data_IF_117514057571
#
_entry.id   IF_117514057571
#
_cell.length_a   1.000
_cell.length_b   1.000
_cell.length_c   1.000
_cell.angle_alpha   90.00
_cell.angle_beta   90.00
_cell.angle_gamma   90.00
#
_symmetry.space_group_name_H-M   'P 1'
#
loop_
_entity.id
_entity.type
_entity.pdbx_description
1 polymer ?
#
# COMPACT_ATOMS: atom_id res chain seq x y z
N UNK A 1 -3.75 -20.27 -1.28
CA UNK A 1 -4.41 -20.61 -2.79
C UNK A 1 -4.58 -19.12 -3.35
N UNK A 2 -4.29 -19.10 -4.68
CA UNK A 2 -4.50 -17.70 -5.46
C UNK A 2 -5.04 -17.94 -6.42
N UNK A 3 -5.68 -16.40 -6.63
CA UNK A 3 -6.93 -16.71 -7.85
C UNK A 3 -7.19 -14.97 -8.09
N UNK A 4 -7.02 -14.84 -9.80
CA UNK A 4 -7.63 -13.67 -9.82
C UNK A 4 -9.21 -13.45 -9.53
N UNK A 5 -9.36 -12.22 -9.22
CA UNK A 5 -10.81 -11.77 -8.73
C UNK A 5 -11.32 -10.52 -9.77
N UNK A 6 -12.53 -10.04 -10.07
CA UNK A 6 -13.26 -9.05 -10.73
C UNK A 6 -13.64 -8.04 -9.89
N UNK A 7 -12.91 -6.91 -9.74
CA UNK A 7 -13.70 -5.91 -8.98
C UNK A 7 -14.55 -4.92 -9.03
N UNK A 8 -15.92 -4.85 -9.21
CA UNK A 8 -16.99 -3.72 -9.73
C UNK A 8 -16.24 -2.80 -9.30
N UNK A 9 -15.81 -1.44 -10.61
CA UNK A 9 -15.85 -0.06 -9.68
C UNK A 9 -17.17 0.79 -9.23
N UNK A 10 -16.96 1.67 -8.14
CA UNK A 10 -18.04 2.35 -7.21
C UNK A 10 -19.22 2.74 -7.81
N UNK A 11 -19.17 3.01 -8.69
CA UNK A 11 -20.11 2.83 -9.98
C UNK A 11 -20.97 1.62 -10.34
N UNK A 12 -20.17 0.54 -10.46
CA UNK A 12 -20.90 -0.69 -11.44
C UNK A 12 -20.27 -0.57 -12.75
N UNK A 13 -20.05 0.32 -13.52
CA UNK A 13 -19.93 0.69 -14.81
C UNK A 13 -18.61 -0.14 -15.30
N UNK A 14 -17.66 -0.69 -14.70
CA UNK A 14 -16.39 -1.61 -15.33
C UNK A 14 -16.42 -2.25 -13.74
N UNK A 15 -15.17 -3.48 -14.04
CA UNK A 15 -14.40 -4.53 -13.00
C UNK A 15 -13.20 -3.92 -13.91
N UNK A 16 -12.17 -3.92 -12.68
CA UNK A 16 -10.91 -4.58 -12.28
C UNK A 16 -10.51 -5.54 -11.81
N UNK A 17 -8.77 -6.20 -12.44
CA UNK A 17 -8.65 -7.42 -11.71
C UNK A 17 -7.76 -6.91 -10.75
N UNK A 18 -7.77 -8.12 -10.05
CA UNK A 18 -6.94 -8.08 -8.53
C UNK A 18 -6.41 -9.22 -8.22
N UNK A 19 -5.49 -9.47 -8.00
CA UNK A 19 -4.59 -10.88 -7.48
C UNK A 19 -4.90 -11.00 -6.31
N UNK A 20 -5.66 -12.68 -5.52
CA UNK A 20 -5.95 -12.47 -4.45
C UNK A 20 -5.47 -13.46 -3.90
N UNK A 21 -4.95 -13.65 -2.43
CA UNK A 21 -4.32 -14.79 -1.92
C UNK A 21 -4.65 -15.20 -0.62
N UNK A 22 -5.68 -16.49 -0.96
CA UNK A 22 -6.14 -16.76 0.39
C UNK A 22 -5.95 -17.44 1.91
N UNK A 23 -5.92 -17.51 2.63
CA UNK A 23 -5.37 -18.46 4.17
C UNK A 23 -5.74 -19.64 3.92
N UNK A 24 -5.23 -21.03 4.75
CA UNK A 24 -5.85 -22.10 4.81
C UNK A 24 -7.40 -22.42 5.87
N UNK A 25 -7.51 -21.42 6.21
CA UNK A 25 -8.33 -21.63 7.37
C UNK A 25 -9.09 -19.99 7.29
N UNK A 26 -10.17 -20.07 8.04
CA UNK A 26 -10.97 -18.33 8.64
C UNK A 26 -9.91 -17.25 7.85
N UNK A 27 -9.85 -16.33 7.07
CA UNK A 27 -9.56 -15.10 7.68
C UNK A 27 -9.79 -14.56 8.34
N UNK A 28 -8.09 -13.61 9.36
CA UNK A 28 -8.41 -13.05 10.39
C UNK A 28 -9.26 -11.75 10.41
N UNK A 29 -8.86 -11.38 9.32
CA UNK A 29 -9.39 -10.04 8.23
C UNK A 29 -8.81 -10.21 7.20
N UNK A 30 -8.65 -9.00 6.03
CA UNK A 30 -8.12 -8.97 4.73
C UNK A 30 -7.44 -7.56 4.72
N UNK A 31 -6.25 -7.59 4.27
CA UNK A 31 -5.07 -7.13 3.68
C UNK A 31 -5.17 -6.38 2.18
N UNK A 32 -5.18 -5.10 1.75
CA UNK A 32 -5.29 -4.84 0.56
C UNK A 32 -3.78 -4.73 0.50
N UNK A 33 -2.83 -5.25 -0.41
CA UNK A 33 -1.76 -4.45 -0.77
C UNK A 33 -1.18 -4.07 -2.57
N UNK A 34 -0.54 -2.54 -1.68
CA UNK A 34 -1.51 -1.50 -2.75
C UNK A 34 0.26 -1.26 -3.50
N UNK A 35 0.46 -1.43 -4.62
CA UNK A 35 1.39 -1.44 -5.89
C UNK A 35 2.17 -0.28 -5.42
N UNK A 36 3.82 -0.58 -5.82
CA UNK A 36 4.14 0.59 -6.25
C UNK A 36 3.97 0.81 -7.86
N UNK A 37 5.13 1.67 -8.73
CA UNK A 37 4.78 2.18 -9.65
C UNK A 37 5.07 1.24 -11.20
N UNK A 38 5.40 0.03 -10.28
CA UNK A 38 5.97 -1.56 -11.38
C UNK A 38 4.45 -2.47 -11.68
N UNK A 39 3.22 -1.88 -11.58
CA UNK A 39 1.94 -2.67 -11.43
C UNK A 39 2.17 -4.06 -10.11
N UNK A 40 1.31 -4.75 -10.34
CA UNK A 40 1.37 -5.94 -9.26
C UNK A 40 1.72 -7.37 -9.74
N UNK A 41 3.24 -6.59 -9.81
CA UNK A 41 4.70 -7.62 -10.20
C UNK A 41 5.02 -8.65 -9.09
N UNK A 42 5.56 -9.58 -9.13
CA UNK A 42 6.19 -10.57 -8.55
C UNK A 42 6.32 -10.72 -7.12
N UNK A 43 7.29 -9.18 -6.56
CA UNK A 43 6.98 -8.97 -5.66
C UNK A 43 5.91 -8.67 -4.76
N UNK A 44 4.84 -8.06 -5.08
CA UNK A 44 3.43 -7.48 -4.78
C UNK A 44 2.76 -8.89 -4.49
N UNK A 45 3.20 -9.34 -5.46
CA UNK A 45 2.41 -11.10 -5.16
C UNK A 45 2.62 -12.11 -3.89
N UNK A 46 4.15 -12.07 -4.28
CA UNK A 46 4.93 -12.55 -2.60
C UNK A 46 4.42 -11.92 -1.46
N UNK A 47 4.35 -10.90 -1.76
CA UNK A 47 3.68 -9.82 -0.48
C UNK A 47 2.65 -10.56 0.23
N UNK A 48 1.38 -10.36 -0.75
CA UNK A 48 0.34 -10.83 -0.82
C UNK A 48 0.27 -12.40 0.01
N UNK A 49 0.77 -13.37 -0.57
CA UNK A 49 1.14 -14.91 -0.47
C UNK A 49 1.75 -15.25 1.20
N UNK A 50 2.57 -14.23 1.57
CA UNK A 50 3.04 -13.92 3.02
C UNK A 50 1.73 -13.84 3.70
N UNK A 51 1.19 -12.35 3.76
CA UNK A 51 0.19 -12.04 4.69
C UNK A 51 -1.22 -13.43 4.19
N UNK A 52 -1.09 -14.05 3.26
CA UNK A 52 -1.77 -15.41 3.58
C UNK A 52 -1.68 -16.46 4.32
N UNK A 53 -0.36 -16.87 4.29
CA UNK A 53 0.60 -17.48 4.92
C UNK A 53 0.24 -17.06 6.73
N UNK A 54 0.02 -15.54 6.80
CA UNK A 54 -0.58 -15.29 8.30
C UNK A 54 -1.64 -15.13 8.90
N UNK A 55 -2.74 -15.65 8.26
CA UNK A 55 -4.18 -16.12 8.38
C UNK A 55 -5.11 -14.63 7.62
N UNK A 56 -4.41 -13.96 7.01
CA UNK A 56 -5.43 -12.73 6.19
C UNK A 56 -5.49 -13.31 5.07
N UNK A 57 -6.92 -12.90 4.40
CA UNK A 57 -7.47 -12.64 3.15
C UNK A 57 -6.27 -11.29 2.26
N UNK A 58 -5.50 -11.83 1.55
CA UNK A 58 -4.49 -10.69 0.81
C UNK A 58 -5.15 -10.75 -0.49
N UNK A 59 -5.14 -9.03 -1.10
CA UNK A 59 -5.56 -8.87 -2.55
C UNK A 59 -4.76 -7.54 -2.78
N UNK A 60 -4.31 -7.30 -3.77
CA UNK A 60 -4.03 -6.54 -4.55
C UNK A 60 -4.34 -6.30 -5.72
N UNK A 61 -5.14 -4.99 -6.06
CA UNK A 61 -5.54 -4.53 -6.93
C UNK A 61 -4.71 -3.94 -8.25
N UNK A 62 -4.98 -4.16 -9.39
CA UNK A 62 -4.45 -3.53 -10.44
C UNK A 62 -4.80 -2.32 -10.82
N UNK A 63 -4.11 -1.03 -10.11
CA UNK A 63 -4.88 0.29 -10.10
C UNK A 63 -4.26 0.87 -11.78
N UNK A 64 -3.28 0.14 -12.45
CA UNK A 64 -3.08 0.63 -13.95
C UNK A 64 -3.85 0.26 -14.79
N UNK A 65 -5.30 -0.64 -14.57
CA UNK A 65 -5.79 -1.19 -15.42
C UNK A 65 -6.70 -0.67 -16.77
N UNK A 66 -6.92 0.86 -16.43
CA UNK A 66 -7.14 1.68 -17.17
C UNK A 66 -6.92 2.11 -18.85
N UNK A 67 -5.13 1.98 -18.37
CA UNK A 67 -4.41 2.78 -19.50
C UNK A 67 -3.02 1.73 -19.43
N UNK A 68 -2.67 0.82 -18.58
CA UNK A 68 -1.31 -0.29 -18.82
C UNK A 68 -1.77 -2.15 -17.75
N UNK A 69 -2.87 -2.31 -18.42
CA UNK A 69 -3.78 -3.60 -17.99
C UNK A 69 -2.91 -4.45 -17.73
N UNK A 70 -2.48 -5.66 -16.50
CA UNK A 70 -1.84 -6.63 -16.53
C UNK A 70 0.20 -6.05 -16.60
N UNK A 71 0.22 -4.83 -16.03
CA UNK A 71 1.60 -3.94 -16.03
C UNK A 71 2.31 -4.87 -14.97
N UNK A 72 3.78 -5.21 -15.28
CA UNK A 72 4.42 -6.20 -14.17
C UNK A 72 5.72 -6.03 -14.64
N UNK A 73 6.30 -4.86 -13.98
CA UNK A 73 7.58 -3.94 -14.79
C UNK A 73 9.12 -4.34 -13.21
N UNK A 74 9.80 -4.46 -13.66
CA UNK A 74 11.19 -5.22 -13.13
C UNK A 74 12.10 -3.77 -12.67
N UNK A 75 12.15 -3.22 -11.26
CA UNK A 75 12.80 -1.95 -11.23
C UNK A 75 14.18 -2.13 -11.04
N UNK A 76 14.55 -2.75 -11.66
CA UNK A 76 15.90 -3.33 -11.75
C UNK A 76 16.63 -3.42 -13.12
N UNK A 77 15.71 -3.24 -14.17
CA UNK A 77 15.84 -3.11 -15.78
C UNK A 77 15.72 -1.59 -16.17
N UNK A 78 16.56 -0.44 -16.38
CA UNK A 78 16.44 0.83 -16.91
C UNK A 78 15.27 1.15 -17.61
N UNK A 79 15.05 0.54 -18.66
CA UNK A 79 13.50 0.60 -19.53
C UNK A 79 12.82 0.39 -19.16
N UNK A 80 12.42 -0.48 -18.05
CA UNK A 80 10.69 -0.89 -17.11
C UNK A 80 11.21 -0.11 -16.21
N UNK A 81 11.84 0.50 -15.58
CA UNK A 81 11.83 1.86 -14.88
C UNK A 81 11.64 3.09 -15.48
N UNK A 82 12.07 3.45 -16.55
CA UNK A 82 11.69 4.47 -17.08
C UNK A 82 9.77 4.30 -17.66
N UNK A 83 9.92 3.49 -17.93
CA UNK A 83 8.41 3.09 -18.66
C UNK A 83 7.27 3.09 -17.04
N UNK A 84 7.96 2.62 -15.86
CA UNK A 84 7.17 2.57 -14.95
C UNK A 84 6.89 4.25 -14.40
N UNK A 85 8.19 5.48 -14.57
CA UNK A 85 7.79 6.57 -14.26
C UNK A 85 6.91 7.37 -15.61
N UNK A 86 6.39 6.85 -16.26
CA UNK A 86 5.75 7.39 -17.56
C UNK A 86 4.60 6.77 -16.89
N UNK A 87 4.17 5.74 -16.39
CA UNK A 87 2.92 5.34 -15.50
C UNK A 87 2.76 6.03 -14.65
N UNK A 88 3.64 6.41 -13.78
CA UNK A 88 3.15 7.37 -12.45
C UNK A 88 2.62 8.41 -13.32
N UNK A 89 3.74 9.14 -13.88
CA UNK A 89 3.63 10.65 -14.44
C UNK A 89 1.90 10.68 -15.55
N UNK A 90 0.93 9.84 -15.43
CA UNK A 90 -0.23 10.00 -16.12
C UNK A 90 -1.11 9.24 -15.17
N UNK A 91 -1.18 8.41 -13.88
CA UNK A 91 -1.57 8.16 -12.73
C UNK A 91 -2.09 9.50 -12.19
N UNK A 92 -3.61 8.82 -12.06
CA UNK A 92 -4.84 9.70 -11.11
C UNK A 92 -4.82 9.09 -10.09
N UNK A 93 -4.45 9.47 -8.78
CA UNK A 93 -4.39 9.28 -7.32
C UNK A 93 -5.75 8.78 -6.74
N UNK A 94 -6.26 9.79 -7.14
CA UNK A 94 -8.43 9.94 -6.92
C UNK A 94 -9.14 8.67 -7.19
N UNK A 95 -8.42 8.49 -8.78
CA UNK A 95 -9.29 7.02 -9.17
C UNK A 95 -8.54 5.90 -8.28
N UNK A 96 -7.39 6.19 -7.99
CA UNK A 96 -6.39 4.88 -6.95
C UNK A 96 -7.36 4.50 -5.67
N UNK A 97 -7.87 5.96 -5.13
CA UNK A 97 -9.00 5.17 -4.25
C UNK A 97 -9.84 4.99 -4.23
N UNK A 98 -10.26 5.38 -5.00
CA UNK A 98 -12.06 5.10 -5.40
C UNK A 98 -11.90 3.65 -5.79
N UNK A 99 -10.90 3.02 -6.27
CA UNK A 99 -10.48 1.34 -6.78
C UNK A 99 -9.80 0.76 -5.57
N UNK A 100 -9.51 1.93 -4.20
CA UNK A 100 -9.29 1.08 -2.85
C UNK A 100 -10.50 0.87 -2.02
N UNK A 101 -10.87 1.71 -2.06
CA UNK A 101 -12.31 1.78 -1.67
C UNK A 101 -13.49 0.79 -2.38
N UNK A 102 -13.51 0.40 -4.08
CA UNK A 102 -14.50 -0.32 -4.43
C UNK A 102 -13.71 -1.79 -3.77
N UNK A 103 -12.48 -1.93 -3.74
CA UNK A 103 -11.63 -3.15 -2.90
C UNK A 103 -12.33 -3.80 -1.51
N UNK A 104 -12.32 -2.76 -0.83
CA UNK A 104 -12.81 -2.31 0.74
C UNK A 104 -14.00 -3.14 0.70
N UNK A 105 -15.49 -2.59 -0.09
CA UNK A 105 -16.49 -2.68 -0.56
C UNK A 105 -17.06 -4.08 -1.15
N UNK A 106 -16.00 -4.51 -1.70
CA UNK A 106 -16.25 -6.15 -2.08
C UNK A 106 -15.47 -7.42 -1.19
N UNK A 107 -14.62 -6.55 -0.58
CA UNK A 107 -14.30 -7.73 0.13
C UNK A 107 -15.45 -7.88 1.61
N UNK A 108 -16.02 -6.64 2.03
CA UNK A 108 -16.73 -6.65 3.01
C UNK A 108 -17.83 -7.18 2.55
N UNK A 109 -18.68 -7.06 1.19
CA UNK A 109 -20.18 -7.71 0.90
C UNK A 109 -19.62 -9.15 0.36
N UNK A 110 -19.03 -9.43 -0.60
CA UNK A 110 -18.54 -10.75 -1.51
C UNK A 110 -17.64 -11.89 -0.10
N UNK A 111 -16.54 -11.34 0.92
CA UNK A 111 -16.01 -12.18 1.61
C UNK A 111 -16.45 -12.07 2.44
N UNK A 112 -17.48 -11.52 3.24
CA UNK A 112 -17.66 -11.52 4.38
C UNK A 112 -16.73 -11.10 5.71
N UNK A 113 -15.51 -10.11 5.37
CA UNK A 113 -14.64 -9.66 6.02
C UNK A 113 -14.59 -8.33 6.60
N UNK A 114 -15.02 -7.82 7.37
CA UNK A 114 -15.81 -7.03 8.42
C UNK A 114 -14.45 -5.64 8.27
N UNK A 115 -13.44 -6.51 8.75
CA UNK A 115 -11.77 -5.56 9.23
C UNK A 115 -11.05 -5.70 8.12
N UNK A 116 -10.70 -4.04 7.68
CA UNK A 116 -9.97 -4.24 6.23
C UNK A 116 -8.91 -3.47 6.49
N UNK A 117 -7.33 -3.66 6.33
CA UNK A 117 -6.49 -2.87 6.61
C UNK A 117 -6.02 -2.95 5.16
N UNK A 118 -5.15 -1.55 5.01
CA UNK A 118 -4.28 -1.70 3.26
C UNK A 118 -2.76 -1.54 3.97
N UNK A 119 -1.90 -2.12 2.97
CA UNK A 119 -0.28 -1.51 3.14
C UNK A 119 -0.16 -1.58 1.86
N UNK A 120 0.54 -0.30 1.68
CA UNK A 120 1.29 0.34 0.41
C UNK A 120 2.56 0.74 0.20
N UNK A 121 3.44 0.99 -0.70
CA UNK A 121 4.59 1.02 -1.16
C UNK A 121 5.19 1.83 -1.92
N UNK A 122 6.04 3.10 -1.83
CA UNK A 122 5.93 4.35 -2.60
C UNK A 122 4.62 4.85 -2.98
N UNK A 123 4.41 4.79 -4.68
CA UNK A 123 2.57 5.41 -4.88
C UNK A 123 1.47 4.79 -3.93
N UNK A 124 1.85 3.54 -3.62
CA UNK A 124 0.64 2.58 -2.69
C UNK A 124 1.40 3.05 -1.13
N UNK A 125 2.21 3.87 -0.91
CA UNK A 125 2.48 4.50 0.41
C UNK A 125 1.59 5.79 0.40
N UNK A 126 1.63 6.47 -0.63
CA UNK A 126 0.58 7.80 -0.61
C UNK A 126 -0.61 7.03 -0.60
N UNK A 127 -1.25 6.36 -1.56
CA UNK A 127 -2.93 6.05 -1.45
C UNK A 127 -2.88 4.88 -0.15
N UNK A 128 -1.93 4.34 0.75
CA UNK A 128 -2.58 4.04 2.01
C UNK A 128 -2.85 5.54 3.01
N UNK A 129 -1.73 6.13 2.86
CA UNK A 129 -2.07 7.73 3.47
C UNK A 129 -3.91 8.06 3.05
N UNK A 130 -3.89 8.58 2.01
CA UNK A 130 -5.24 8.75 1.42
C UNK A 130 -6.41 7.99 1.24
N UNK A 131 -6.31 6.23 1.66
CA UNK A 131 -7.35 5.62 1.69
C UNK A 131 -7.12 6.56 3.73
N UNK A 132 -6.67 6.06 4.42
CA UNK A 132 -6.72 6.67 5.90
C UNK A 132 -7.52 8.06 5.78
N UNK A 133 -7.41 8.91 5.13
CA UNK A 133 -8.36 10.15 5.02
C UNK A 133 -9.12 10.39 4.67
N UNK A 134 -9.24 9.48 3.66
CA UNK A 134 -10.74 9.64 3.04
C UNK A 134 -11.86 8.35 2.42
N UNK A 135 -11.93 7.01 3.22
CA UNK A 135 -11.69 5.71 3.63
C UNK A 135 -12.48 5.38 4.24
N UNK A 136 -13.20 4.47 4.93
CA UNK A 136 -13.82 3.96 6.44
C UNK A 136 -12.82 2.83 6.60
N UNK A 137 -11.60 2.81 6.08
CA UNK A 137 -10.62 1.51 6.32
C UNK A 137 -10.27 1.33 7.54
N UNK A 138 -9.98 -0.15 8.15
CA UNK A 138 -10.13 -0.28 9.28
C UNK A 138 -8.59 0.22 9.83
N UNK A 139 -7.20 0.05 8.91
CA UNK A 139 -6.05 0.48 9.40
C UNK A 139 -5.07 0.18 8.41
N UNK A 140 -4.50 1.19 8.06
CA UNK A 140 -3.39 1.86 7.16
C UNK A 140 -1.88 1.90 7.21
N UNK A 141 -1.12 1.25 6.30
CA UNK A 141 0.50 1.20 6.66
C UNK A 141 0.94 1.93 5.08
N UNK A 142 2.09 2.89 5.21
CA UNK A 142 2.40 3.17 4.27
C UNK A 142 4.42 3.42 4.17
N UNK A 143 4.60 2.63 3.31
CA UNK A 143 6.23 2.26 3.27
C UNK A 143 6.58 3.35 2.05
N UNK A 144 7.28 4.18 3.32
CA UNK A 144 7.84 5.58 1.61
C UNK A 144 7.46 5.82 0.84
N UNK A 145 6.06 6.56 1.41
CA UNK A 145 4.92 6.85 0.53
C UNK A 145 5.88 8.64 0.15
N UNK A 146 5.75 8.69 -1.14
CA UNK A 146 6.01 9.73 -2.28
C UNK A 146 4.42 10.89 -2.03
N UNK A 147 5.00 12.36 -1.60
CA UNK A 147 3.79 13.08 -1.52
C UNK A 147 2.77 13.76 -0.55
N UNK A 148 3.07 12.94 0.34
CA UNK A 148 2.33 12.89 1.54
C UNK A 148 2.26 14.38 2.25
N UNK A 149 3.55 15.02 1.94
CA UNK A 149 3.44 16.53 2.42
C UNK A 149 2.58 17.32 1.95
N UNK A 150 2.14 17.07 0.71
CA UNK A 150 1.27 17.68 -0.05
C UNK A 150 -0.04 17.78 0.11
N UNK A 151 -0.51 16.69 0.95
CA UNK A 151 -1.54 16.51 1.47
C UNK A 151 -2.11 16.30 3.05
N UNK A 152 -1.14 16.97 3.94
CA UNK A 152 -1.31 17.12 5.30
C UNK A 152 -2.33 18.06 5.62
N UNK A 153 -3.21 18.52 4.60
CA UNK A 153 -4.46 19.49 4.63
C UNK A 153 -5.31 18.38 5.31
N UNK A 154 -5.70 17.06 4.99
CA UNK A 154 -6.04 16.24 5.22
C UNK A 154 -6.11 15.65 6.49
N UNK A 155 -5.06 15.62 7.22
CA UNK A 155 -4.44 14.48 8.27
C UNK A 155 -5.98 14.74 9.42
N UNK A 156 -6.82 15.60 9.28
CA UNK A 156 -7.62 16.24 10.62
C UNK A 156 -9.15 14.73 10.05
N UNK A 157 -9.06 14.30 8.87
CA UNK A 157 -9.86 13.25 8.76
C UNK A 157 -9.79 11.60 8.90
N UNK A 158 -8.31 11.72 9.15
CA UNK A 158 -7.62 10.30 9.82
C UNK A 158 -8.14 9.77 10.93
N UNK A 159 -9.63 8.85 10.84
CA UNK A 159 -10.32 7.43 12.02
C UNK A 159 -10.09 7.13 12.49
N UNK A 160 -8.84 6.01 12.35
CA UNK A 160 -8.42 4.63 12.26
C UNK A 160 -6.78 4.81 12.34
N UNK A 161 -5.87 3.34 12.89
CA UNK A 161 -4.82 3.85 13.05
C UNK A 161 -4.00 3.80 11.47
N UNK A 162 -2.94 4.75 11.29
CA UNK A 162 -2.07 4.90 10.53
C UNK A 162 -0.91 4.83 10.80
N UNK A 163 -0.21 3.80 10.30
CA UNK A 163 1.58 3.37 10.05
C UNK A 163 2.10 4.43 9.21
N UNK A 164 3.40 4.96 8.93
CA UNK A 164 4.60 5.44 8.22
C UNK A 164 5.45 5.61 8.57
N UNK A 165 6.46 4.46 7.77
CA UNK A 165 7.76 4.12 7.07
C UNK A 165 8.63 4.39 6.79
N UNK A 166 8.93 5.78 7.01
CA UNK A 166 10.18 6.89 6.94
C UNK A 166 11.80 6.68 6.56
N UNK A 167 12.35 6.14 4.97
CA UNK A 167 13.68 6.17 5.28
C UNK A 167 14.10 7.38 4.90
N UNK A 168 15.19 7.66 5.95
CA UNK A 168 15.75 8.78 6.40
C UNK A 168 16.95 9.18 5.16
N UNK A 169 17.30 8.76 4.24
CA UNK A 169 18.02 9.10 3.12
C UNK A 169 17.14 8.84 1.64
N UNK A 170 15.75 9.19 1.90
CA UNK A 170 14.95 8.84 0.39
C UNK A 170 15.27 10.00 -0.60
N UNK A 171 15.60 9.13 -1.34
CA UNK A 171 16.05 10.42 -2.20
C UNK A 171 14.77 10.68 -3.24
N UNK A 172 13.72 10.30 -3.27
CA UNK A 172 12.17 10.61 -3.66
C UNK A 172 11.38 11.25 -2.36
N UNK A 173 11.87 11.58 -1.26
CA UNK A 173 10.89 12.06 -0.43
C UNK A 173 12.12 12.87 0.86
N UNK A 174 12.28 14.13 0.34
CA UNK A 174 13.99 15.07 0.72
C UNK A 174 13.57 15.21 2.20
N UNK A 175 14.77 15.44 2.52
CA UNK A 175 14.17 16.47 4.25
C UNK A 175 13.74 17.30 4.31
N UNK A 176 13.03 18.47 3.65
CA UNK A 176 11.73 19.13 3.86
C UNK A 176 10.72 18.77 3.58
N UNK A 177 10.52 17.87 3.16
CA UNK A 177 9.15 16.79 2.96
C UNK A 177 9.10 15.90 4.28
N UNK A 178 10.24 15.57 4.56
CA UNK A 178 9.91 14.28 5.72
C UNK A 178 9.52 15.04 6.98
N UNK A 179 10.40 16.22 6.98
CA UNK A 179 10.07 16.97 8.28
C UNK A 179 8.69 18.20 8.01
N UNK A 180 7.98 18.00 7.20
CA UNK A 180 6.71 18.53 6.74
C UNK A 180 5.77 17.32 7.45
N UNK A 181 5.74 16.07 6.98
CA UNK A 181 5.37 14.89 7.37
C UNK A 181 5.34 15.21 8.92
N UNK A 182 6.42 14.82 9.46
CA UNK A 182 6.24 15.00 10.66
C UNK A 182 5.77 15.95 11.68
N UNK A 183 6.40 17.25 10.96
CA UNK A 183 4.99 18.63 11.49
C UNK A 183 3.81 18.11 11.75
N UNK A 184 3.29 18.06 10.54
CA UNK A 184 1.87 17.64 10.47
C UNK A 184 1.22 16.52 11.30
N UNK A 185 1.72 15.22 11.67
CA UNK A 185 1.25 13.99 12.00
C UNK A 185 2.03 13.98 13.22
N UNK A 186 3.53 13.79 13.50
CA UNK A 186 3.53 13.57 15.02
C UNK A 186 2.74 14.08 16.00
N UNK A 187 2.05 14.73 16.06
CA UNK A 187 0.85 15.06 17.27
C UNK A 187 -0.58 14.10 16.98
N UNK A 188 -0.80 13.91 16.21
CA UNK A 188 -2.02 13.02 15.34
C UNK A 188 -1.97 11.54 16.26
N UNK A 189 -3.34 11.62 17.02
CA UNK A 189 -3.84 10.49 18.05
C UNK A 189 -3.66 9.33 17.65
N UNK A 190 -3.40 8.76 16.03
CA UNK A 190 -4.10 7.99 15.30
C UNK A 190 -2.82 7.59 14.23
N UNK A 191 -1.66 8.33 14.31
CA UNK A 191 -0.32 8.28 13.44
C UNK A 191 0.39 7.75 14.21
N UNK A 192 1.39 7.39 13.43
CA UNK A 192 2.74 6.24 14.38
C UNK A 192 3.75 6.59 13.26
N UNK A 193 4.73 7.46 12.93
CA UNK A 193 5.28 7.48 12.25
C UNK A 193 7.20 6.97 12.76
N UNK A 194 7.25 6.21 12.26
CA UNK A 194 8.56 5.53 12.24
C UNK A 194 10.07 5.28 11.43
N UNK A 195 11.12 6.31 11.39
CA UNK A 195 11.83 6.49 10.74
C UNK A 195 12.74 5.30 10.49
N UNK A 196 13.84 5.35 9.70
CA UNK A 196 14.55 4.00 9.11
C UNK A 196 15.82 4.73 9.00
N UNK A 197 16.90 5.33 9.50
CA UNK A 197 18.49 6.29 9.61
C UNK A 197 19.09 5.34 8.68
N UNK A 198 19.52 6.28 7.23
CA UNK A 198 19.93 6.46 6.30
C UNK A 198 19.91 5.18 5.33
N UNK A 199 18.62 4.57 5.36
CA UNK A 199 17.93 3.85 4.26
C UNK A 199 17.55 4.67 3.57
N UNK A 200 16.95 4.19 2.14
CA UNK A 200 16.66 4.98 0.66
C UNK A 200 15.02 4.29 0.62
N UNK A 201 14.68 5.05 -0.44
CA UNK A 201 13.64 4.57 -1.22
C UNK A 201 13.58 3.29 -1.54
N UNK A 202 12.34 2.40 -0.88
CA UNK A 202 12.35 1.28 -1.54
C UNK A 202 13.24 0.10 -1.11
N UNK A 203 13.95 0.57 0.33
CA UNK A 203 14.43 -0.67 1.26
C UNK A 203 13.64 -1.81 1.83
N UNK A 204 12.64 -1.97 1.67
CA UNK A 204 11.28 -2.95 2.08
C UNK A 204 10.92 -3.53 0.41
N UNK A 205 11.23 -3.22 -0.21
CA UNK A 205 10.90 -4.44 -1.89
C UNK A 205 11.33 -5.84 -1.36
N UNK A 206 10.12 -6.39 -2.57
CA UNK A 206 10.80 -7.91 -2.12
C UNK A 206 12.04 -8.21 -2.11
N UNK A 207 12.77 -8.04 -3.34
CA UNK A 207 13.67 -8.41 -3.80
C UNK A 207 14.35 -7.45 -4.62
N UNK A 208 15.78 -7.42 -5.22
CA UNK A 208 15.91 -6.26 -5.81
C UNK A 208 17.18 -5.58 -5.21
N UNK A 209 17.70 -4.29 -6.28
CA UNK A 209 18.98 -3.70 -5.58
C UNK A 209 18.68 -2.62 -4.65
N UNK A 210 17.22 -2.48 -4.61
CA UNK A 210 17.08 -1.31 -3.29
C UNK A 210 16.68 -2.00 -1.99
N UNK A 211 16.57 -3.44 -1.87
CA UNK A 211 16.06 -3.97 -0.95
C UNK A 211 16.99 -3.94 0.14
N UNK A 212 16.92 -3.66 1.64
CA UNK A 212 18.35 -3.65 2.89
C UNK A 212 17.26 -4.43 3.73
N UNK A 213 17.90 -5.40 3.95
CA UNK A 213 17.85 -6.89 4.25
C UNK A 213 17.44 -6.32 5.83
N UNK A 214 18.11 -5.78 6.44
CA UNK A 214 17.85 -5.55 8.23
C UNK A 214 16.46 -4.89 8.35
N UNK A 215 16.62 -3.27 7.13
CA UNK A 215 15.57 -2.33 7.65
C UNK A 215 13.97 -3.10 7.20
N UNK A 216 13.89 -3.67 6.11
CA UNK A 216 12.83 -4.60 5.61
C UNK A 216 12.32 -5.71 6.73
N UNK A 217 13.08 -6.50 7.03
CA UNK A 217 12.89 -7.24 8.56
C UNK A 217 12.41 -6.39 9.35
N UNK A 218 13.16 -5.40 9.56
CA UNK A 218 12.42 -4.57 11.00
C UNK A 218 11.24 -3.67 10.73
N UNK A 219 10.99 -3.42 9.20
CA UNK A 219 9.74 -2.91 8.87
C UNK A 219 8.64 -4.20 8.86
N UNK A 220 8.69 -4.77 8.17
CA UNK A 220 7.92 -5.90 8.31
C UNK A 220 7.68 -6.54 9.42
N UNK A 221 7.94 -6.49 10.31
CA UNK A 221 7.57 -6.92 11.83
C UNK A 221 6.77 -5.95 12.46
N UNK A 222 6.87 -4.80 12.43
CA UNK A 222 6.18 -3.62 12.89
C UNK A 222 5.29 -3.40 12.55
N UNK A 223 4.83 -3.45 11.14
CA UNK A 223 3.64 -3.67 10.32
C UNK A 223 2.89 -5.23 10.93
N UNK A 224 3.58 -6.07 10.99
CA UNK A 224 2.76 -7.36 11.43
C UNK A 224 2.50 -7.13 12.69
N UNK A 225 2.90 -6.40 13.88
CA UNK A 225 2.42 -6.20 15.03
C UNK A 225 1.08 -5.45 15.36
N UNK A 226 1.49 -4.45 14.01
CA UNK A 226 0.67 -3.12 14.02
C UNK A 226 -0.92 -3.92 13.65
N UNK A 227 -0.44 -4.79 12.41
CA UNK A 227 -2.25 -5.29 11.87
C UNK A 227 -2.18 -6.53 12.85
N UNK A 228 -1.88 -7.00 13.64
CA UNK A 228 -2.29 -7.85 14.80
C UNK A 228 -2.98 -7.16 15.49
N UNK A 229 -2.78 -6.39 16.26
CA UNK A 229 -3.53 -5.66 17.07
C UNK A 229 -4.61 -4.49 16.35
N UNK A 230 -4.69 -4.06 15.10
CA UNK A 230 -5.83 -3.41 14.32
C UNK A 230 -7.06 -4.11 13.62
N UNK A 231 -6.89 -5.65 13.15
CA UNK A 231 -7.42 -6.48 12.77
C UNK A 231 -7.64 -7.72 13.03
N UNK A 232 -7.23 -8.06 14.12
CA UNK A 232 -7.37 -9.45 15.02
C UNK A 232 -8.36 -9.42 16.04
#
# INVERSE_FOLDING_TARGET
>A
MTETAAIPTLDGAATFPAYVARPSGEAEGAIIVIQEIFGVNAGIRTKCDGWAAMGYLAIAPELFWRFAPGCELDPDVPEQLQEAFGHFGQYDADDGVNDIEATIHWLRRSQSVEKVGCVGYCLGGRLAYMAATRTDISASVGYYGVMIDQMLGESHAIAHPLLLHIPTADHFVDAPAQAAIHAGLDAHPKVTLLDYPGLDHGFAAESGLRRDEAGAKLADERTRAFFAENLG
#
